data_IF_089603375994
#
_entry.id   IF_089603375994
#
_cell.length_a   1.000
_cell.length_b   1.000
_cell.length_c   1.000
_cell.angle_alpha   90.00
_cell.angle_beta   90.00
_cell.angle_gamma   90.00
#
_symmetry.space_group_name_H-M   'P 1'
#
loop_
_entity.id
_entity.type
_entity.pdbx_description
1 polymer ?
#
# COMPACT_ATOMS: atom_id res chain seq x y z
N UNK A 1 20.82 3.85 -14.72
CA UNK A 1 19.65 3.57 -14.25
C UNK A 1 19.26 4.71 -12.79
N UNK A 2 18.05 4.91 -13.51
CA UNK A 2 17.32 6.01 -12.53
C UNK A 2 16.87 5.44 -11.58
N UNK A 3 18.02 5.21 -10.07
CA UNK A 3 17.66 4.51 -9.16
C UNK A 3 16.03 4.99 -8.34
N UNK A 4 16.05 6.45 -8.74
CA UNK A 4 14.57 6.98 -7.67
C UNK A 4 13.12 6.47 -8.58
N UNK A 5 13.47 6.60 -10.16
CA UNK A 5 12.50 5.88 -10.90
C UNK A 5 12.22 4.76 -10.72
N UNK A 6 12.80 3.71 -10.69
CA UNK A 6 13.14 2.34 -10.61
C UNK A 6 12.00 2.04 -9.11
N UNK A 7 12.35 2.71 -8.26
CA UNK A 7 11.90 2.39 -6.97
C UNK A 7 10.06 2.89 -7.02
N UNK A 8 10.00 4.29 -7.74
CA UNK A 8 8.79 4.51 -8.05
C UNK A 8 8.01 3.67 -8.86
N UNK A 9 8.19 3.30 -9.67
CA UNK A 9 7.67 1.74 -10.25
C UNK A 9 7.09 0.49 -9.90
N UNK A 10 8.72 0.12 -9.03
CA UNK A 10 8.39 -1.08 -8.20
C UNK A 10 7.01 -0.92 -7.22
N UNK A 11 6.89 0.66 -6.54
CA UNK A 11 6.03 0.68 -5.86
C UNK A 11 4.80 0.97 -6.29
N UNK A 12 4.15 1.58 -7.88
CA UNK A 12 3.70 1.62 -8.39
C UNK A 12 2.81 0.16 -8.73
N UNK A 13 3.92 -0.69 -8.64
CA UNK A 13 3.14 -2.43 -8.82
C UNK A 13 2.83 -3.02 -8.24
N UNK A 14 3.53 -2.32 -6.99
CA UNK A 14 3.24 -3.15 -5.36
C UNK A 14 1.82 -2.57 -5.08
N UNK A 15 1.70 -1.01 -4.94
CA UNK A 15 0.31 -0.71 -4.30
C UNK A 15 -0.72 -0.98 -5.36
N UNK A 16 -0.86 -1.13 -7.09
CA UNK A 16 -1.86 -1.31 -7.56
C UNK A 16 -2.19 -2.92 -7.34
N UNK A 17 -1.10 -4.26 -6.84
CA UNK A 17 -1.59 -5.70 -6.84
C UNK A 17 -2.25 -5.46 -5.41
N UNK A 18 -1.42 -5.04 -4.80
CA UNK A 18 -1.98 -4.28 -3.33
C UNK A 18 -3.77 -4.43 -3.18
N UNK A 19 -3.48 -2.62 -3.79
CA UNK A 19 -4.83 -2.32 -3.85
C UNK A 19 -6.05 -3.37 -4.31
N UNK A 20 -5.72 -3.85 -5.96
CA UNK A 20 -6.34 -4.99 -6.42
C UNK A 20 -6.89 -6.31 -5.28
N UNK A 21 -6.05 -6.64 -5.05
CA UNK A 21 -6.37 -7.86 -3.59
C UNK A 21 -7.01 -7.34 -2.84
N UNK A 22 -6.28 -6.50 -1.82
CA UNK A 22 -7.06 -6.27 -0.89
C UNK A 22 -8.05 -5.24 -0.95
N UNK A 23 -8.74 -4.66 -2.05
CA UNK A 23 -9.53 -3.65 -2.22
C UNK A 23 -10.84 -4.43 -2.89
N UNK A 24 -10.54 -5.72 -3.84
CA UNK A 24 -11.45 -6.92 -4.21
C UNK A 24 -11.78 -7.64 -2.75
N UNK A 25 -10.78 -8.23 -2.33
CA UNK A 25 -11.44 -8.70 -1.02
C UNK A 25 -12.07 -8.07 -0.22
N UNK A 26 -11.90 -7.05 0.44
CA UNK A 26 -12.30 -6.28 1.71
C UNK A 26 -13.46 -5.81 1.24
N UNK A 27 -13.91 -4.80 -0.12
CA UNK A 27 -14.65 -4.31 -0.79
C UNK A 27 -15.90 -5.15 -0.65
N UNK A 28 -15.61 -6.67 -1.32
CA UNK A 28 -16.69 -7.76 -0.86
C UNK A 28 -17.10 -8.16 0.68
N UNK A 29 -16.12 -7.98 1.66
CA UNK A 29 -16.80 -8.76 2.43
C UNK A 29 -17.77 -6.94 3.46
N UNK A 30 -16.87 -5.95 2.85
CA UNK A 30 -17.47 -4.75 3.59
C UNK A 30 -19.42 -4.90 3.27
N UNK A 31 -19.05 -4.96 1.85
CA UNK A 31 -20.54 -5.05 1.60
C UNK A 31 -21.21 -5.85 1.97
N UNK A 32 -20.99 -7.21 2.27
CA UNK A 32 -21.84 -8.85 2.47
C UNK A 32 -22.08 -8.29 4.13
N UNK A 33 -21.49 -7.53 4.96
CA UNK A 33 -22.03 -7.22 6.44
C UNK A 33 -22.60 -6.27 6.87
N UNK A 34 -22.30 -5.58 6.31
CA UNK A 34 -22.88 -3.90 7.14
C UNK A 34 -23.45 -2.94 6.11
N UNK A 35 -24.21 -2.25 6.66
CA UNK A 35 -25.73 -0.79 5.47
C UNK A 35 -25.14 0.15 6.27
N UNK A 36 -24.99 1.34 6.27
CA UNK A 36 -24.93 2.11 6.79
C UNK A 36 -23.55 2.84 7.02
N UNK A 37 -23.73 4.30 8.59
CA UNK A 37 -22.60 4.54 8.78
C UNK A 37 -21.51 3.74 9.31
N UNK A 38 -21.67 2.57 9.71
CA UNK A 38 -20.79 1.54 9.94
C UNK A 38 -19.69 1.15 8.85
N UNK A 39 -20.44 1.16 7.88
CA UNK A 39 -19.95 1.04 6.40
C UNK A 39 -18.76 2.09 5.76
N UNK A 40 -19.29 3.14 5.90
CA UNK A 40 -18.27 4.28 5.74
C UNK A 40 -17.13 4.27 6.76
N UNK A 41 -16.80 4.00 7.98
CA UNK A 41 -15.84 3.74 9.07
C UNK A 41 -15.29 2.71 8.49
N UNK A 42 -15.77 1.99 8.69
CA UNK A 42 -15.09 0.17 8.10
C UNK A 42 -14.15 0.95 6.44
N UNK A 43 -14.84 1.20 5.77
CA UNK A 43 -13.85 1.53 4.00
C UNK A 43 -12.99 2.74 4.57
N UNK A 44 -13.00 3.56 5.54
CA UNK A 44 -12.43 4.81 5.78
C UNK A 44 -10.79 3.72 6.78
N UNK A 45 -11.36 3.17 7.58
CA UNK A 45 -10.23 2.30 8.49
C UNK A 45 -9.31 1.57 7.56
N UNK A 46 -9.70 0.59 6.48
CA UNK A 46 -9.27 -0.01 5.63
C UNK A 46 -8.28 0.92 4.18
N UNK A 47 -8.82 1.71 4.22
CA UNK A 47 -8.12 3.27 3.36
C UNK A 47 -7.15 3.33 4.05
N UNK A 48 -6.99 3.60 5.31
CA UNK A 48 -6.00 4.05 6.17
C UNK A 48 -4.86 2.91 6.68
N UNK A 49 -5.59 1.45 6.86
CA UNK A 49 -4.56 0.64 6.76
C UNK A 49 -3.55 0.28 5.57
N UNK A 50 -4.36 0.45 4.50
CA UNK A 50 -3.56 0.28 3.10
C UNK A 50 -2.56 1.36 3.11
N UNK A 51 -2.76 2.56 3.47
CA UNK A 51 -2.15 3.69 3.24
C UNK A 51 -0.80 3.39 4.22
N UNK A 52 -1.05 3.08 5.55
CA UNK A 52 -0.66 3.25 6.28
C UNK A 52 1.06 2.19 5.60
N UNK A 53 0.43 0.75 5.52
CA UNK A 53 1.46 -0.52 4.96
C UNK A 53 2.17 0.46 3.18
N UNK A 54 1.76 0.60 2.86
CA UNK A 54 2.21 1.33 1.42
C UNK A 54 3.68 2.30 2.17
N UNK A 55 3.12 3.41 3.33
CA UNK A 55 4.34 4.10 3.66
C UNK A 55 5.42 3.17 4.26
N UNK A 56 4.81 2.49 5.07
CA UNK A 56 5.95 1.17 5.47
C UNK A 56 7.00 0.58 4.84
N UNK A 57 6.05 0.16 3.23
CA UNK A 57 6.78 -0.87 2.14
C UNK A 57 8.26 1.02 1.50
N UNK A 58 7.51 1.72 1.56
CA UNK A 58 8.29 2.67 0.98
C UNK A 58 9.52 3.83 2.04
N UNK A 59 9.07 3.36 3.00
CA UNK A 59 10.73 3.79 4.28
C UNK A 59 11.60 2.55 3.91
N UNK A 60 11.01 1.16 3.69
CA UNK A 60 11.58 -0.13 4.21
C UNK A 60 12.52 -0.13 2.54
N UNK A 61 11.99 0.46 1.29
CA UNK A 61 12.76 0.38 0.61
C UNK A 61 13.82 1.64 0.20
N UNK A 62 13.69 2.92 1.01
CA UNK A 62 14.18 4.18 1.46
C UNK A 62 15.37 3.76 1.67
N UNK A 63 15.46 2.67 2.94
CA UNK A 63 16.48 2.25 3.66
C UNK A 63 17.67 1.31 2.86
N UNK A 64 16.95 0.49 2.20
CA UNK A 64 17.26 -0.70 1.26
C UNK A 64 18.45 0.29 0.19
N UNK A 65 18.19 1.55 -0.21
CA UNK A 65 18.64 2.31 -1.29
C UNK A 65 19.86 3.00 -0.40
N UNK A 66 19.49 3.52 0.57
CA UNK A 66 20.99 4.11 1.72
C UNK A 66 21.80 2.97 1.84
N UNK A 67 21.24 2.24 2.43
CA UNK A 67 22.48 1.02 2.91
C UNK A 67 23.29 0.47 1.80
N UNK A 68 23.26 0.75 0.54
CA UNK A 68 23.70 0.39 -0.65
C UNK A 68 24.80 1.17 -1.10
N UNK A 69 24.61 2.34 -0.82
CA UNK A 69 25.51 3.39 -0.94
C UNK A 69 26.79 3.62 -0.64
N UNK A 70 26.64 3.06 1.27
CA UNK A 70 27.83 2.99 2.17
C UNK A 70 29.28 1.38 1.95
N UNK A 71 28.43 0.86 0.76
CA UNK A 71 29.42 -0.49 0.27
C UNK A 71 30.65 0.07 -0.92
N UNK A 72 30.60 1.09 -1.09
CA UNK A 72 31.30 1.48 -2.09
C UNK A 72 32.62 2.39 -1.84
#
# INVERSE_FOLDING_TARGET
MNVPTDRLLVMLVVATGFAVLVGGWAGGLVHAEVTGWEELALRGSIGLAFFFILFGLWQLFDRMDEGSSDEQ
#
